data_IF_141022632553
#
_entry.id   IF_141022632553
#
_cell.length_a   1.000
_cell.length_b   1.000
_cell.length_c   1.000
_cell.angle_alpha   90.00
_cell.angle_beta   90.00
_cell.angle_gamma   90.00
#
_symmetry.space_group_name_H-M   'P 1'
#
loop_
_entity.id
_entity.type
_entity.pdbx_description
1 polymer ?
#
# COMPACT_ATOMS: atom_id res chain seq x y z
N UNK A 23 -12.24 12.74 1.08
CA UNK A 23 -13.60 12.42 1.59
C UNK A 23 -13.81 10.90 1.66
N UNK A 24 -13.25 10.15 0.69
CA UNK A 24 -13.34 8.68 0.64
C UNK A 24 -12.11 8.08 1.32
N UNK A 25 -12.34 7.22 2.33
CA UNK A 25 -11.27 6.62 3.16
C UNK A 25 -10.92 5.20 2.66
N UNK A 26 -9.63 4.93 2.26
CA UNK A 26 -9.18 3.58 1.88
C UNK A 26 -8.66 2.77 3.10
N UNK A 27 -9.36 1.68 3.45
CA UNK A 27 -8.89 0.72 4.46
C UNK A 27 -8.26 -0.52 3.78
N UNK A 28 -8.04 -0.38 2.47
CA UNK A 28 -7.64 -1.44 1.56
C UNK A 28 -6.42 -0.96 0.77
N UNK A 29 -5.34 -1.74 0.83
CA UNK A 29 -4.12 -1.54 0.05
C UNK A 29 -3.88 -2.78 -0.82
N UNK A 30 -3.47 -2.57 -2.07
CA UNK A 30 -3.19 -3.65 -3.03
C UNK A 30 -1.68 -3.62 -3.38
N UNK A 31 -1.05 -4.81 -3.36
CA UNK A 31 0.34 -5.00 -3.76
C UNK A 31 0.33 -5.85 -5.05
N UNK A 32 0.97 -5.29 -6.07
CA UNK A 32 1.03 -5.82 -7.44
C UNK A 32 2.08 -6.96 -7.56
N UNK A 33 1.61 -8.19 -7.85
CA UNK A 33 2.46 -9.39 -7.96
C UNK A 33 2.46 -9.90 -9.42
N UNK A 34 3.37 -10.80 -9.74
CA UNK A 34 3.51 -11.36 -11.11
C UNK A 34 2.77 -12.70 -11.21
N UNK A 35 3.20 -13.71 -10.42
CA UNK A 35 2.63 -15.08 -10.46
C UNK A 35 1.75 -15.31 -9.21
N UNK A 36 0.38 -15.12 -9.33
CA UNK A 36 -0.57 -15.25 -8.19
C UNK A 36 -0.35 -16.49 -7.26
N UNK A 37 -0.29 -17.80 -7.76
CA UNK A 37 -0.15 -19.00 -6.86
C UNK A 37 0.98 -18.85 -5.81
N UNK A 38 2.21 -18.62 -6.31
CA UNK A 38 3.44 -18.61 -5.49
C UNK A 38 3.46 -17.39 -4.56
N UNK A 39 2.98 -16.26 -5.07
CA UNK A 39 3.01 -14.97 -4.37
C UNK A 39 1.92 -14.90 -3.29
N UNK A 40 0.82 -15.65 -3.47
CA UNK A 40 -0.31 -15.63 -2.55
C UNK A 40 -0.05 -16.50 -1.31
N UNK A 41 0.59 -17.66 -1.56
CA UNK A 41 1.06 -18.59 -0.52
C UNK A 41 2.19 -17.92 0.28
N UNK A 42 2.99 -17.10 -0.43
CA UNK A 42 4.08 -16.33 0.19
C UNK A 42 3.49 -15.36 1.23
N UNK A 43 2.44 -14.59 0.85
CA UNK A 43 1.78 -13.63 1.76
C UNK A 43 1.00 -14.40 2.84
N UNK A 44 0.54 -15.63 2.56
CA UNK A 44 -0.21 -16.44 3.54
C UNK A 44 0.59 -16.65 4.84
N UNK A 45 1.83 -17.12 4.67
CA UNK A 45 2.76 -17.33 5.81
C UNK A 45 3.44 -16.02 6.26
N UNK A 46 3.67 -15.09 5.30
CA UNK A 46 4.35 -13.79 5.55
C UNK A 46 3.61 -12.93 6.59
N UNK A 47 2.31 -12.74 6.32
CA UNK A 47 1.40 -12.00 7.20
C UNK A 47 0.91 -12.95 8.30
N UNK A 48 0.49 -14.15 7.88
CA UNK A 48 -0.18 -15.12 8.77
C UNK A 48 -1.68 -15.13 8.54
N UNK A 49 -2.08 -15.01 7.26
CA UNK A 49 -3.50 -14.91 6.83
C UNK A 49 -3.81 -15.96 5.73
N UNK A 50 -5.09 -16.10 5.37
CA UNK A 50 -5.54 -16.95 4.25
C UNK A 50 -6.42 -16.10 3.30
N UNK A 51 -6.30 -16.24 1.94
CA UNK A 51 -7.10 -15.46 0.98
C UNK A 51 -8.59 -15.84 1.06
N UNK A 52 -9.40 -14.92 1.60
CA UNK A 52 -10.86 -15.07 1.68
C UNK A 52 -11.47 -15.10 0.26
N UNK A 53 -10.92 -14.25 -0.62
CA UNK A 53 -11.25 -14.21 -2.05
C UNK A 53 -9.98 -14.51 -2.85
N UNK A 54 -10.15 -15.13 -4.02
CA UNK A 54 -9.05 -15.51 -4.90
C UNK A 54 -9.58 -15.75 -6.32
N UNK A 55 -8.69 -15.56 -7.29
CA UNK A 55 -8.99 -15.65 -8.73
C UNK A 55 -7.73 -16.14 -9.47
N UNK A 56 -7.84 -16.70 -10.72
CA UNK A 56 -6.66 -17.16 -11.51
C UNK A 56 -5.56 -16.07 -11.68
N UNK A 57 -5.95 -14.78 -11.64
CA UNK A 57 -5.03 -13.65 -11.84
C UNK A 57 -5.12 -12.58 -10.70
N UNK A 58 -5.71 -12.97 -9.54
CA UNK A 58 -5.94 -12.02 -8.41
C UNK A 58 -6.06 -12.80 -7.09
N UNK A 59 -5.89 -12.07 -5.97
CA UNK A 59 -6.10 -12.61 -4.62
C UNK A 59 -6.52 -11.47 -3.67
N UNK A 60 -7.19 -11.84 -2.57
CA UNK A 60 -7.67 -10.90 -1.57
C UNK A 60 -7.75 -11.63 -0.22
N UNK A 61 -7.14 -11.02 0.81
CA UNK A 61 -7.26 -11.45 2.21
C UNK A 61 -7.50 -10.21 3.09
N UNK A 62 -8.36 -10.37 4.11
CA UNK A 62 -8.77 -9.30 5.03
C UNK A 62 -8.27 -9.65 6.44
N UNK A 63 -7.56 -8.71 7.06
CA UNK A 63 -6.83 -8.96 8.33
C UNK A 63 -7.74 -8.63 9.53
N UNK A 64 -7.51 -9.37 10.64
CA UNK A 64 -8.22 -9.16 11.94
C UNK A 64 -7.81 -7.82 12.59
N UNK A 65 -6.79 -7.15 12.01
CA UNK A 65 -6.38 -5.79 12.37
C UNK A 65 -7.48 -4.74 12.03
N UNK A 66 -8.41 -5.12 11.13
CA UNK A 66 -9.45 -4.21 10.64
C UNK A 66 -9.04 -3.53 9.34
N UNK A 67 -8.00 -4.06 8.68
CA UNK A 67 -7.50 -3.58 7.38
C UNK A 67 -7.75 -4.66 6.31
N UNK A 68 -7.46 -4.33 5.05
CA UNK A 68 -7.72 -5.22 3.91
C UNK A 68 -6.53 -5.14 2.93
N UNK A 69 -6.14 -6.29 2.36
CA UNK A 69 -4.90 -6.39 1.54
C UNK A 69 -5.15 -7.28 0.30
N UNK A 70 -4.90 -6.71 -0.89
CA UNK A 70 -5.04 -7.40 -2.17
C UNK A 70 -3.71 -7.79 -2.77
N UNK A 71 -3.75 -8.75 -3.69
CA UNK A 71 -2.64 -9.06 -4.61
C UNK A 71 -3.20 -9.01 -6.03
N UNK A 72 -2.87 -7.96 -6.79
CA UNK A 72 -3.35 -7.77 -8.17
C UNK A 72 -2.20 -8.08 -9.11
N UNK A 73 -2.41 -9.03 -10.04
CA UNK A 73 -1.36 -9.42 -10.98
C UNK A 73 -1.13 -8.29 -12.00
N UNK A 74 0.16 -7.92 -12.19
CA UNK A 74 0.56 -6.76 -13.01
C UNK A 74 0.22 -6.94 -14.51
N UNK A 75 0.03 -8.21 -14.96
CA UNK A 75 -0.31 -8.51 -16.37
C UNK A 75 -1.80 -8.21 -16.65
N UNK A 76 -2.58 -7.90 -15.60
CA UNK A 76 -4.03 -7.61 -15.72
C UNK A 76 -4.40 -6.32 -14.95
N UNK A 77 -3.38 -5.57 -14.45
CA UNK A 77 -3.61 -4.31 -13.72
C UNK A 77 -4.07 -3.21 -14.70
N UNK A 78 -4.95 -2.31 -14.24
CA UNK A 78 -5.41 -1.14 -15.01
C UNK A 78 -5.21 0.13 -14.15
N UNK A 79 -4.35 1.13 -14.59
CA UNK A 79 -3.59 1.12 -15.89
C UNK A 79 -2.44 0.07 -15.93
N UNK A 80 -2.28 -0.56 -17.12
CA UNK A 80 -1.32 -1.65 -17.35
C UNK A 80 0.13 -1.14 -17.17
N UNK A 81 0.86 -1.81 -16.25
CA UNK A 81 2.23 -1.42 -15.86
C UNK A 81 3.05 -2.67 -15.57
N UNK A 82 4.02 -2.98 -16.45
CA UNK A 82 4.97 -4.08 -16.24
C UNK A 82 6.15 -3.56 -15.39
N UNK A 83 5.95 -3.59 -14.06
CA UNK A 83 6.93 -3.13 -13.07
C UNK A 83 6.91 -4.11 -11.90
N UNK A 84 8.07 -4.30 -11.24
CA UNK A 84 8.18 -4.99 -9.94
C UNK A 84 9.29 -4.29 -9.12
N UNK A 85 8.94 -3.79 -7.93
CA UNK A 85 9.90 -3.09 -7.06
C UNK A 85 9.97 -1.58 -7.27
N UNK A 86 9.10 -1.04 -8.15
CA UNK A 86 9.03 0.40 -8.40
C UNK A 86 8.48 1.18 -7.21
N UNK A 87 7.53 0.55 -6.51
CA UNK A 87 6.93 1.14 -5.32
C UNK A 87 6.06 0.17 -4.55
N UNK A 88 5.18 0.73 -3.69
CA UNK A 88 4.32 -0.06 -2.82
C UNK A 88 5.06 -0.56 -1.60
N UNK A 89 4.72 -0.01 -0.42
CA UNK A 89 5.47 -0.27 0.81
C UNK A 89 4.48 -0.81 1.85
N UNK A 90 4.83 -1.93 2.50
CA UNK A 90 3.94 -2.61 3.43
C UNK A 90 4.58 -2.55 4.82
N UNK A 91 4.10 -1.66 5.68
CA UNK A 91 4.76 -1.40 6.97
C UNK A 91 4.23 -2.37 8.05
N UNK A 92 5.10 -3.31 8.48
CA UNK A 92 4.81 -4.29 9.53
C UNK A 92 5.21 -3.68 10.87
N UNK A 93 4.22 -3.31 11.67
CA UNK A 93 4.44 -2.68 12.97
C UNK A 93 4.61 -3.71 14.07
N UNK A 94 5.67 -3.52 14.85
CA UNK A 94 6.04 -4.40 15.98
C UNK A 94 6.34 -3.55 17.22
N UNK A 95 6.26 -4.20 18.39
CA UNK A 95 6.37 -3.52 19.70
C UNK A 95 7.78 -2.92 19.95
N UNK A 96 8.85 -3.58 19.45
CA UNK A 96 10.24 -3.07 19.63
C UNK A 96 11.23 -3.74 18.68
N UNK A 97 12.50 -3.30 18.83
CA UNK A 97 13.60 -3.54 17.86
C UNK A 97 13.94 -5.03 17.69
N UNK A 98 13.72 -5.81 18.75
CA UNK A 98 14.00 -7.25 18.76
C UNK A 98 13.02 -7.98 17.85
N UNK A 99 11.73 -7.57 17.92
CA UNK A 99 10.64 -8.12 17.09
C UNK A 99 10.86 -7.82 15.58
N UNK A 100 11.63 -6.75 15.30
CA UNK A 100 12.06 -6.41 13.92
C UNK A 100 13.05 -7.47 13.39
N UNK A 101 13.97 -7.88 14.28
CA UNK A 101 15.07 -8.82 13.98
C UNK A 101 14.56 -10.26 13.88
N UNK A 102 13.49 -10.57 14.64
CA UNK A 102 12.80 -11.88 14.56
C UNK A 102 12.16 -12.04 13.19
N UNK A 103 11.46 -10.95 12.78
CA UNK A 103 10.78 -10.86 11.48
C UNK A 103 11.79 -10.88 10.32
N UNK A 104 13.00 -10.30 10.56
CA UNK A 104 14.11 -10.30 9.59
C UNK A 104 14.51 -11.74 9.22
N UNK A 105 14.93 -12.48 10.26
CA UNK A 105 15.51 -13.83 10.12
C UNK A 105 14.48 -14.85 9.64
N UNK A 106 13.22 -14.68 10.08
CA UNK A 106 12.12 -15.56 9.66
C UNK A 106 11.85 -15.48 8.15
N UNK A 107 11.78 -14.25 7.63
CA UNK A 107 11.63 -13.99 6.17
C UNK A 107 12.83 -14.54 5.40
N UNK A 108 14.03 -14.30 5.94
CA UNK A 108 15.31 -14.69 5.33
C UNK A 108 15.35 -16.22 5.10
N UNK A 109 14.89 -16.95 6.12
CA UNK A 109 14.81 -18.42 6.10
C UNK A 109 13.66 -18.91 5.19
N UNK A 110 12.66 -18.03 5.00
CA UNK A 110 11.44 -18.30 4.21
C UNK A 110 11.59 -17.89 2.71
N UNK A 111 12.79 -17.35 2.37
CA UNK A 111 13.18 -17.14 0.97
C UNK A 111 12.86 -15.75 0.42
N UNK A 112 13.06 -14.72 1.25
CA UNK A 112 12.97 -13.31 0.82
C UNK A 112 14.34 -12.86 0.29
N UNK A 113 14.34 -11.97 -0.75
CA UNK A 113 15.59 -11.46 -1.37
C UNK A 113 16.42 -10.66 -0.37
N UNK A 114 15.77 -9.68 0.31
CA UNK A 114 16.34 -8.96 1.48
C UNK A 114 17.58 -8.11 1.08
N UNK A 115 17.35 -6.89 0.56
CA UNK A 115 18.45 -5.94 0.26
C UNK A 115 18.22 -4.59 0.98
N UNK A 116 18.65 -4.54 2.26
CA UNK A 116 18.59 -3.35 3.13
C UNK A 116 19.15 -3.73 4.50
N UNK A 117 19.94 -2.82 5.10
CA UNK A 117 20.42 -2.96 6.47
C UNK A 117 19.35 -2.46 7.45
N UNK A 118 18.86 -3.31 8.41
CA UNK A 118 17.98 -2.86 9.51
C UNK A 118 18.71 -1.85 10.41
N UNK A 119 18.41 -0.56 10.23
CA UNK A 119 19.16 0.55 10.85
C UNK A 119 18.25 1.49 11.64
N UNK A 120 18.81 2.09 12.70
CA UNK A 120 18.13 3.07 13.55
C UNK A 120 17.93 4.41 12.81
N UNK A 121 16.71 4.62 12.31
CA UNK A 121 16.30 5.87 11.61
C UNK A 121 15.67 6.85 12.64
N UNK A 122 15.36 8.07 12.18
CA UNK A 122 14.73 9.12 12.99
C UNK A 122 13.37 8.67 13.56
N UNK A 123 12.66 7.85 12.77
CA UNK A 123 11.30 7.37 13.08
C UNK A 123 11.35 6.07 13.92
N UNK A 124 12.58 5.54 14.13
CA UNK A 124 12.81 4.34 14.92
C UNK A 124 13.64 3.31 14.18
N UNK A 125 13.72 2.09 14.74
CA UNK A 125 14.53 1.01 14.15
C UNK A 125 13.78 0.44 12.94
N UNK A 126 14.20 0.82 11.72
CA UNK A 126 13.48 0.44 10.50
C UNK A 126 14.26 -0.62 9.73
N UNK A 127 13.50 -1.46 9.04
CA UNK A 127 14.01 -2.52 8.19
C UNK A 127 13.08 -2.65 7.00
N UNK A 128 13.60 -2.87 5.80
CA UNK A 128 12.79 -3.03 4.60
C UNK A 128 13.33 -4.20 3.77
N UNK A 129 12.47 -5.15 3.41
CA UNK A 129 12.84 -6.31 2.60
C UNK A 129 12.31 -6.16 1.18
N UNK A 130 12.72 -7.07 0.30
CA UNK A 130 12.16 -7.23 -1.03
C UNK A 130 11.95 -8.72 -1.28
N UNK A 131 10.72 -9.10 -1.55
CA UNK A 131 10.34 -10.48 -1.89
C UNK A 131 10.70 -10.82 -3.37
N UNK A 132 10.46 -12.10 -3.85
CA UNK A 132 10.57 -12.48 -5.30
C UNK A 132 9.96 -11.45 -6.29
N UNK A 133 8.77 -10.92 -5.96
CA UNK A 133 8.06 -9.92 -6.80
C UNK A 133 8.48 -8.49 -6.44
N UNK A 134 9.27 -8.36 -5.36
CA UNK A 134 9.93 -7.12 -4.94
C UNK A 134 8.91 -6.04 -4.54
N UNK A 135 8.51 -6.07 -3.26
CA UNK A 135 7.73 -5.00 -2.62
C UNK A 135 8.52 -4.55 -1.39
N UNK A 136 8.49 -3.24 -1.08
CA UNK A 136 9.24 -2.70 0.06
C UNK A 136 8.51 -3.08 1.37
N UNK A 137 8.92 -4.19 2.01
CA UNK A 137 8.23 -4.70 3.21
C UNK A 137 8.93 -4.11 4.46
N UNK A 138 8.33 -3.05 5.02
CA UNK A 138 8.99 -2.16 6.00
C UNK A 138 8.60 -2.53 7.45
N UNK A 139 9.44 -3.32 8.13
CA UNK A 139 9.25 -3.67 9.55
C UNK A 139 9.98 -2.63 10.40
N UNK A 140 9.26 -1.91 11.27
CA UNK A 140 9.88 -0.86 12.09
C UNK A 140 9.50 -0.96 13.57
N UNK A 141 10.32 -0.36 14.42
CA UNK A 141 10.03 -0.16 15.84
C UNK A 141 10.08 1.35 16.11
N UNK A 142 8.93 1.96 16.42
CA UNK A 142 8.82 3.41 16.53
C UNK A 142 9.48 3.92 17.82
N UNK A 143 10.35 4.93 17.68
CA UNK A 143 11.00 5.59 18.81
C UNK A 143 10.09 6.70 19.35
N UNK A 144 9.44 6.42 20.48
CA UNK A 144 8.53 7.36 21.15
C UNK A 144 8.34 7.02 22.63
N UNK B 23 3.60 -14.41 9.86
CA UNK B 23 3.32 -14.30 11.31
C UNK B 23 3.04 -12.83 11.70
N UNK B 24 3.81 -11.89 11.14
CA UNK B 24 3.68 -10.45 11.46
C UNK B 24 2.64 -9.80 10.51
N UNK B 25 1.61 -9.19 11.10
CA UNK B 25 0.47 -8.61 10.36
C UNK B 25 0.67 -7.09 10.18
N UNK B 26 0.72 -6.56 8.91
CA UNK B 26 0.79 -5.12 8.63
C UNK B 26 -0.61 -4.47 8.51
N UNK B 27 -0.94 -3.56 9.44
CA UNK B 27 -2.17 -2.73 9.37
C UNK B 27 -1.83 -1.34 8.83
N UNK B 28 -0.59 -1.21 8.34
CA UNK B 28 0.03 0.05 7.96
C UNK B 28 0.59 -0.10 6.54
N UNK B 29 0.16 0.80 5.65
CA UNK B 29 0.66 0.90 4.27
C UNK B 29 1.27 2.31 4.09
N UNK B 30 2.41 2.38 3.40
CA UNK B 30 3.10 3.64 3.12
C UNK B 30 3.12 3.90 1.60
N UNK B 31 2.79 5.13 1.21
CA UNK B 31 2.82 5.58 -0.19
C UNK B 31 3.94 6.63 -0.29
N UNK B 32 4.86 6.36 -1.21
CA UNK B 32 6.07 7.14 -1.44
C UNK B 32 5.79 8.42 -2.28
N UNK B 33 6.02 9.60 -1.67
CA UNK B 33 5.75 10.92 -2.30
C UNK B 33 7.09 11.65 -2.50
N UNK B 34 7.06 12.73 -3.29
CA UNK B 34 8.25 13.53 -3.60
C UNK B 34 8.32 14.75 -2.67
N UNK B 35 7.33 15.65 -2.74
CA UNK B 35 7.30 16.92 -1.97
C UNK B 35 6.27 16.80 -0.82
N UNK B 36 6.73 16.46 0.45
CA UNK B 36 5.83 16.23 1.61
C UNK B 36 4.71 17.30 1.82
N UNK B 37 4.98 18.68 1.87
CA UNK B 37 3.91 19.70 2.15
C UNK B 37 2.67 19.53 1.24
N UNK B 38 2.90 19.57 -0.08
CA UNK B 38 1.83 19.60 -1.10
C UNK B 38 1.09 18.24 -1.17
N UNK B 39 1.86 17.17 -1.00
CA UNK B 39 1.36 15.79 -1.12
C UNK B 39 0.57 15.37 0.14
N UNK B 40 0.91 15.97 1.29
CA UNK B 40 0.28 15.63 2.56
C UNK B 40 -1.09 16.30 2.74
N UNK B 41 -1.16 17.56 2.27
CA UNK B 41 -2.41 18.34 2.19
C UNK B 41 -3.34 17.72 1.15
N UNK B 42 -2.73 17.15 0.09
CA UNK B 42 -3.45 16.44 -0.96
C UNK B 42 -4.18 15.23 -0.37
N UNK B 43 -3.47 14.40 0.43
CA UNK B 43 -4.06 13.23 1.09
C UNK B 43 -5.03 13.65 2.19
N UNK B 44 -4.82 14.84 2.80
CA UNK B 44 -5.72 15.35 3.86
C UNK B 44 -7.18 15.44 3.39
N UNK B 45 -7.37 16.10 2.24
CA UNK B 45 -8.70 16.25 1.61
C UNK B 45 -9.11 14.97 0.82
N UNK B 46 -8.11 14.27 0.24
CA UNK B 46 -8.32 13.06 -0.60
C UNK B 46 -9.03 11.94 0.19
N UNK B 47 -8.45 11.61 1.35
CA UNK B 47 -8.98 10.61 2.27
C UNK B 47 -10.06 11.27 3.13
N UNK B 48 -9.73 12.46 3.67
CA UNK B 48 -10.57 13.14 4.66
C UNK B 48 -10.01 12.97 6.06
N UNK B 49 -8.67 13.04 6.17
CA UNK B 49 -7.91 12.82 7.42
C UNK B 49 -6.93 13.99 7.68
N UNK B 50 -6.33 14.02 8.88
CA UNK B 50 -5.25 14.98 9.23
C UNK B 50 -4.02 14.19 9.73
N UNK B 51 -2.76 14.60 9.37
CA UNK B 51 -1.54 13.88 9.80
C UNK B 51 -1.32 14.01 11.32
N UNK B 52 -1.52 12.90 12.05
CA UNK B 52 -1.28 12.83 13.50
C UNK B 52 0.23 13.04 13.80
N UNK B 53 1.07 12.44 12.93
CA UNK B 53 2.51 12.61 12.94
C UNK B 53 2.96 13.23 11.62
N UNK B 54 4.04 14.01 11.66
CA UNK B 54 4.57 14.71 10.49
C UNK B 54 6.03 15.11 10.76
N UNK B 55 6.79 15.23 9.68
CA UNK B 55 8.22 15.52 9.69
C UNK B 55 8.57 16.31 8.41
N UNK B 56 9.74 17.06 8.35
CA UNK B 56 10.16 17.81 7.13
C UNK B 56 10.21 16.94 5.84
N UNK B 57 10.45 15.62 6.01
CA UNK B 57 10.58 14.68 4.88
C UNK B 57 9.66 13.44 5.02
N UNK B 58 8.64 13.52 5.89
CA UNK B 58 7.74 12.37 6.17
C UNK B 58 6.38 12.86 6.70
N UNK B 59 5.36 12.00 6.63
CA UNK B 59 4.04 12.24 7.19
C UNK B 59 3.38 10.91 7.59
N UNK B 60 2.42 10.98 8.52
CA UNK B 60 1.71 9.80 9.03
C UNK B 60 0.32 10.27 9.49
N UNK B 61 -0.73 9.58 9.01
CA UNK B 61 -2.11 9.73 9.50
C UNK B 61 -2.72 8.33 9.68
N UNK B 62 -3.52 8.19 10.75
CA UNK B 62 -4.17 6.93 11.14
C UNK B 62 -5.69 7.09 11.00
N UNK B 63 -6.33 6.16 10.28
CA UNK B 63 -7.74 6.27 9.88
C UNK B 63 -8.65 5.62 10.95
N UNK B 64 -9.87 6.17 11.09
CA UNK B 64 -10.93 5.64 11.98
C UNK B 64 -11.46 4.27 11.50
N UNK B 65 -11.04 3.87 10.29
CA UNK B 65 -11.28 2.53 9.71
C UNK B 65 -10.55 1.42 10.51
N UNK B 66 -9.53 1.83 11.30
CA UNK B 66 -8.68 0.88 12.03
C UNK B 66 -7.43 0.49 11.25
N UNK B 67 -7.12 1.28 10.21
CA UNK B 67 -5.91 1.12 9.39
C UNK B 67 -4.98 2.32 9.61
N UNK B 68 -3.78 2.27 9.00
CA UNK B 68 -2.75 3.30 9.19
C UNK B 68 -2.08 3.57 7.83
N UNK B 69 -1.76 4.85 7.53
CA UNK B 69 -1.28 5.26 6.20
C UNK B 69 -0.17 6.32 6.34
N UNK B 70 1.01 6.01 5.74
CA UNK B 70 2.19 6.88 5.76
C UNK B 70 2.39 7.56 4.41
N UNK B 71 3.16 8.65 4.43
CA UNK B 71 3.75 9.27 3.23
C UNK B 71 5.26 9.40 3.47
N UNK B 72 6.04 8.55 2.81
CA UNK B 72 7.51 8.55 2.97
C UNK B 72 8.12 9.18 1.72
N UNK B 73 8.92 10.24 1.91
CA UNK B 73 9.53 10.94 0.77
C UNK B 73 10.63 10.05 0.14
N UNK B 74 10.56 9.91 -1.19
CA UNK B 74 11.42 8.98 -1.96
C UNK B 74 12.91 9.38 -1.91
N UNK B 75 13.20 10.66 -1.59
CA UNK B 75 14.60 11.16 -1.50
C UNK B 75 15.26 10.70 -0.18
N UNK B 76 14.47 10.10 0.74
CA UNK B 76 14.96 9.62 2.05
C UNK B 76 14.48 8.19 2.34
N UNK B 77 13.88 7.52 1.33
CA UNK B 77 13.41 6.13 1.47
C UNK B 77 14.62 5.16 1.53
N UNK B 78 14.50 4.08 2.31
CA UNK B 78 15.51 3.02 2.39
C UNK B 78 14.82 1.66 2.14
N UNK B 79 15.18 0.90 1.04
CA UNK B 79 16.25 1.24 0.06
C UNK B 79 15.90 2.43 -0.87
N UNK B 80 16.90 3.28 -1.12
CA UNK B 80 16.76 4.51 -1.94
C UNK B 80 16.32 4.20 -3.38
N UNK B 81 15.17 4.77 -3.78
CA UNK B 81 14.55 4.52 -5.08
C UNK B 81 13.89 5.81 -5.61
N UNK B 82 14.48 6.41 -6.65
CA UNK B 82 13.89 7.57 -7.34
C UNK B 82 12.89 7.08 -8.40
N UNK B 83 11.66 6.84 -7.93
CA UNK B 83 10.54 6.35 -8.75
C UNK B 83 9.27 7.10 -8.31
N UNK B 84 8.34 7.32 -9.25
CA UNK B 84 6.97 7.78 -8.98
C UNK B 84 6.03 7.11 -10.01
N UNK B 85 5.04 6.36 -9.52
CA UNK B 85 4.06 5.66 -10.39
C UNK B 85 4.48 4.25 -10.78
N UNK B 86 5.60 3.76 -10.22
CA UNK B 86 6.06 2.38 -10.45
C UNK B 86 5.15 1.34 -9.81
N UNK B 87 4.59 1.69 -8.64
CA UNK B 87 3.68 0.81 -7.92
C UNK B 87 3.01 1.50 -6.76
N UNK B 88 2.46 0.68 -5.84
CA UNK B 88 1.70 1.16 -4.69
C UNK B 88 0.29 1.54 -5.07
N UNK B 89 -0.70 0.76 -4.60
CA UNK B 89 -2.09 0.89 -5.02
C UNK B 89 -2.93 1.10 -3.76
N UNK B 90 -3.79 2.12 -3.77
CA UNK B 90 -4.62 2.50 -2.62
C UNK B 90 -6.07 2.27 -2.96
N UNK B 91 -6.66 1.18 -2.49
CA UNK B 91 -8.02 0.80 -2.90
C UNK B 91 -9.08 1.47 -1.99
N UNK B 92 -9.82 2.43 -2.57
CA UNK B 92 -10.90 3.16 -1.91
C UNK B 92 -12.20 2.38 -2.14
N UNK B 93 -12.69 1.74 -1.08
CA UNK B 93 -13.90 0.92 -1.14
C UNK B 93 -15.15 1.76 -0.88
N UNK B 94 -16.11 1.61 -1.80
CA UNK B 94 -17.41 2.30 -1.77
C UNK B 94 -18.55 1.29 -1.94
N UNK B 95 -19.75 1.70 -1.52
CA UNK B 95 -20.94 0.82 -1.48
C UNK B 95 -21.43 0.39 -2.89
N UNK B 96 -21.28 1.29 -3.91
CA UNK B 96 -21.70 0.96 -5.29
C UNK B 96 -21.11 1.92 -6.33
N UNK B 97 -21.48 1.64 -7.60
CA UNK B 97 -20.84 2.19 -8.82
C UNK B 97 -20.95 3.72 -8.91
N UNK B 98 -22.05 4.26 -8.34
CA UNK B 98 -22.32 5.70 -8.35
C UNK B 98 -21.33 6.44 -7.46
N UNK B 99 -21.04 5.84 -6.28
CA UNK B 99 -20.07 6.38 -5.31
C UNK B 99 -18.63 6.39 -5.88
N UNK B 100 -18.37 5.51 -6.86
CA UNK B 100 -17.09 5.48 -7.61
C UNK B 100 -16.95 6.75 -8.49
N UNK B 101 -18.09 7.11 -9.14
CA UNK B 101 -18.20 8.23 -10.09
C UNK B 101 -18.19 9.60 -9.36
N UNK B 102 -18.71 9.60 -8.12
CA UNK B 102 -18.67 10.79 -7.25
C UNK B 102 -17.22 11.10 -6.86
N UNK B 103 -16.50 10.02 -6.47
CA UNK B 103 -15.09 10.07 -6.10
C UNK B 103 -14.20 10.44 -7.31
N UNK B 104 -14.63 10.00 -8.53
CA UNK B 104 -13.96 10.33 -9.80
C UNK B 104 -13.90 11.85 -10.00
N UNK B 105 -15.10 12.44 -10.07
CA UNK B 105 -15.30 13.87 -10.41
C UNK B 105 -14.73 14.81 -9.34
N UNK B 106 -14.85 14.38 -8.06
CA UNK B 106 -14.32 15.14 -6.93
C UNK B 106 -12.80 15.30 -6.98
N UNK B 107 -12.09 14.19 -7.24
CA UNK B 107 -10.61 14.18 -7.43
C UNK B 107 -10.23 15.02 -8.66
N UNK B 108 -11.00 14.85 -9.74
CA UNK B 108 -10.76 15.53 -11.03
C UNK B 108 -10.76 17.06 -10.85
N UNK B 109 -11.74 17.54 -10.07
CA UNK B 109 -11.91 18.96 -9.73
C UNK B 109 -10.84 19.43 -8.72
N UNK B 110 -10.30 18.46 -7.95
CA UNK B 110 -9.29 18.69 -6.89
C UNK B 110 -7.84 18.60 -7.42
N UNK B 111 -7.69 18.30 -8.73
CA UNK B 111 -6.42 18.39 -9.43
C UNK B 111 -5.62 17.09 -9.47
N UNK B 112 -6.32 15.96 -9.70
CA UNK B 112 -5.67 14.65 -9.93
C UNK B 112 -5.40 14.50 -11.45
N UNK B 113 -4.29 13.82 -11.81
CA UNK B 113 -3.89 13.63 -13.23
C UNK B 113 -4.95 12.78 -13.97
N UNK B 114 -5.31 11.61 -13.37
CA UNK B 114 -6.44 10.77 -13.82
C UNK B 114 -6.24 10.21 -15.24
N UNK B 115 -5.52 9.07 -15.35
CA UNK B 115 -5.35 8.36 -16.64
C UNK B 115 -5.80 6.88 -16.51
N UNK B 116 -7.12 6.67 -16.66
CA UNK B 116 -7.77 5.35 -16.64
C UNK B 116 -9.28 5.55 -16.83
N UNK B 117 -9.90 4.66 -17.63
CA UNK B 117 -11.35 4.63 -17.80
C UNK B 117 -11.99 3.80 -16.66
N UNK B 118 -12.91 4.41 -15.84
CA UNK B 118 -13.70 3.64 -14.84
C UNK B 118 -14.59 2.61 -15.55
N UNK B 119 -14.17 1.33 -15.52
CA UNK B 119 -14.79 0.26 -16.32
C UNK B 119 -15.20 -0.93 -15.44
N UNK B 120 -16.25 -1.64 -15.88
CA UNK B 120 -16.77 -2.83 -15.22
C UNK B 120 -15.82 -4.03 -15.43
N UNK B 121 -15.03 -4.32 -14.39
CA UNK B 121 -14.10 -5.48 -14.34
C UNK B 121 -14.82 -6.70 -13.72
N UNK B 122 -14.12 -7.84 -13.71
CA UNK B 122 -14.60 -9.11 -13.14
C UNK B 122 -14.91 -8.95 -11.63
N UNK B 123 -14.09 -8.11 -10.97
CA UNK B 123 -14.15 -7.89 -9.50
C UNK B 123 -15.15 -6.78 -9.15
N UNK B 124 -15.71 -6.13 -10.19
CA UNK B 124 -16.69 -5.07 -10.03
C UNK B 124 -16.33 -3.82 -10.81
N UNK B 125 -17.06 -2.71 -10.56
CA UNK B 125 -16.82 -1.44 -11.26
C UNK B 125 -15.56 -0.78 -10.69
N UNK B 126 -14.44 -0.87 -11.41
CA UNK B 126 -13.15 -0.38 -10.89
C UNK B 126 -12.75 0.90 -11.62
N UNK B 127 -12.03 1.73 -10.88
CA UNK B 127 -11.47 2.98 -11.36
C UNK B 127 -10.13 3.19 -10.68
N UNK B 128 -9.13 3.70 -11.39
CA UNK B 128 -7.80 3.95 -10.82
C UNK B 128 -7.30 5.32 -11.30
N UNK B 129 -6.90 6.18 -10.36
CA UNK B 129 -6.37 7.51 -10.69
C UNK B 129 -4.86 7.54 -10.49
N UNK B 130 -4.23 8.64 -10.91
CA UNK B 130 -2.83 8.94 -10.61
C UNK B 130 -2.77 10.40 -10.19
N UNK B 131 -2.27 10.65 -9.00
CA UNK B 131 -2.06 12.01 -8.45
C UNK B 131 -0.77 12.65 -9.04
N UNK B 132 -0.44 13.96 -8.69
CA UNK B 132 0.88 14.60 -9.02
C UNK B 132 2.12 13.68 -8.81
N UNK B 133 2.15 12.94 -7.70
CA UNK B 133 3.27 12.02 -7.34
C UNK B 133 3.05 10.62 -7.95
N UNK B 134 1.84 10.41 -8.50
CA UNK B 134 1.45 9.23 -9.28
C UNK B 134 1.45 7.95 -8.40
N UNK B 135 0.31 7.70 -7.76
CA UNK B 135 0.03 6.43 -7.06
C UNK B 135 -1.27 5.89 -7.65
N UNK B 136 -1.39 4.56 -7.79
CA UNK B 136 -2.59 3.94 -8.37
C UNK B 136 -3.73 3.94 -7.33
N UNK B 137 -4.59 4.98 -7.39
CA UNK B 137 -5.66 5.16 -6.40
C UNK B 137 -6.94 4.48 -6.94
N UNK B 138 -7.18 3.25 -6.42
CA UNK B 138 -8.14 2.31 -7.01
C UNK B 138 -9.53 2.37 -6.31
N UNK B 139 -10.48 3.15 -6.85
CA UNK B 139 -11.86 3.20 -6.30
C UNK B 139 -12.69 2.13 -7.01
N UNK B 140 -13.26 1.17 -6.26
CA UNK B 140 -14.03 0.09 -6.89
C UNK B 140 -15.39 -0.13 -6.19
N UNK B 141 -16.31 -0.77 -6.91
CA UNK B 141 -17.59 -1.24 -6.38
C UNK B 141 -17.65 -2.74 -6.64
N UNK B 142 -17.58 -3.57 -5.58
CA UNK B 142 -17.47 -5.02 -5.72
C UNK B 142 -18.80 -5.62 -6.18
N UNK B 143 -18.77 -6.37 -7.30
CA UNK B 143 -19.95 -7.10 -7.81
C UNK B 143 -20.06 -8.45 -7.08
N UNK B 144 -20.84 -8.45 -6.00
CA UNK B 144 -21.02 -9.61 -5.14
C UNK B 144 -21.28 -9.21 -3.69
#
# INVERSE_FOLDING_TARGET
>A
MGSSHHHHHHSSGRENLYFQGHMTHPDFTILYVDNPPASTQFYKALLGVDPVESSPTFSLFVLANGMKLGLWSRHTVEPKASVTGGGGELAFRVENDAQVDETFAGWKASGVAMLQQPAKMEFGYTFTAADPDSHRLRVYAFAG
>B
MGSSHHHHHHSSGRENLYFQGHMTHPDFTILYVDNPPASTQFYKALLGVDPVESSPTFSLFVLANGMKLGLWSRHTVEPKASVTGGGGELAFRVENDAQVDETFAGWKASGVAMLQQPAKMEFGYTFTAADPDSHRLRVYAFAG
#
